data_IF_337925533191
#
_entry.id   IF_337925533191
#
_cell.length_a   1.000
_cell.length_b   1.000
_cell.length_c   1.000
_cell.angle_alpha   90.00
_cell.angle_beta   90.00
_cell.angle_gamma   90.00
#
_symmetry.space_group_name_H-M   'P 1'
#
loop_
_entity.id
_entity.type
_entity.pdbx_description
1 polymer ?
#
# COMPACT_ATOMS: atom_id res chain seq x y z
N UNK A 1 27.84 -8.94 -19.60
CA UNK A 1 26.53 -9.25 -19.89
C UNK A 1 26.74 -10.30 -18.70
N UNK A 2 25.52 -9.09 -17.41
CA UNK A 2 24.98 -10.19 -16.46
C UNK A 2 24.41 -11.15 -16.77
N UNK A 3 24.02 -12.62 -16.26
CA UNK A 3 23.08 -13.75 -16.54
C UNK A 3 22.02 -13.97 -16.52
N UNK A 4 21.25 -13.67 -16.69
CA UNK A 4 19.49 -13.62 -16.54
C UNK A 4 19.06 -14.60 -15.85
N UNK A 5 18.40 -14.38 -14.59
CA UNK A 5 18.12 -15.16 -13.25
C UNK A 5 16.63 -15.23 -13.50
N UNK A 6 16.21 -16.33 -14.12
CA UNK A 6 15.04 -16.92 -14.15
C UNK A 6 13.96 -17.05 -12.92
N UNK A 7 14.76 -17.46 -12.10
CA UNK A 7 14.34 -17.57 -10.18
C UNK A 7 13.90 -16.82 -9.54
N UNK A 8 14.62 -15.17 -9.81
CA UNK A 8 13.77 -14.34 -9.29
C UNK A 8 12.37 -13.44 -10.05
N UNK A 9 12.54 -14.26 -10.87
CA UNK A 9 10.97 -13.54 -12.19
C UNK A 9 9.86 -14.82 -11.35
N UNK A 10 10.10 -16.05 -11.19
CA UNK A 10 9.77 -17.04 -10.42
C UNK A 10 9.32 -16.61 -8.80
N UNK A 11 10.45 -16.02 -8.16
CA UNK A 11 10.18 -15.45 -6.65
C UNK A 11 9.25 -14.66 -6.50
N UNK A 12 9.27 -13.62 -7.88
CA UNK A 12 7.86 -12.24 -7.94
C UNK A 12 6.01 -13.15 -7.69
N UNK A 13 6.50 -14.69 -8.83
CA UNK A 13 5.37 -15.30 -9.25
C UNK A 13 4.41 -16.07 -7.55
N UNK A 14 5.98 -16.26 -6.87
CA UNK A 14 5.40 -16.38 -5.54
C UNK A 14 4.94 -15.49 -4.72
N UNK A 15 5.51 -14.56 -4.87
CA UNK A 15 5.24 -13.34 -4.54
C UNK A 15 3.75 -12.86 -4.72
N UNK A 16 3.49 -12.30 -5.95
CA UNK A 16 2.63 -11.58 -6.34
C UNK A 16 1.15 -12.78 -5.95
N UNK A 17 0.87 -14.04 -6.02
CA UNK A 17 0.08 -15.33 -6.79
C UNK A 17 -0.60 -15.16 -4.94
N UNK A 18 -0.25 -15.21 -4.16
CA UNK A 18 -0.37 -14.87 -2.79
C UNK A 18 -1.32 -14.22 -2.25
N UNK A 19 -1.07 -12.64 -2.69
CA UNK A 19 -1.48 -11.72 -2.87
C UNK A 19 -2.57 -11.41 -3.15
N UNK A 20 -2.90 -11.58 -4.85
CA UNK A 20 -3.96 -11.98 -5.39
C UNK A 20 -5.04 -12.81 -4.87
N UNK A 21 -4.61 -13.85 -4.33
CA UNK A 21 -5.72 -14.87 -3.74
C UNK A 21 -6.15 -14.55 -2.65
N UNK A 22 -5.15 -13.62 -1.46
CA UNK A 22 -6.13 -12.82 -0.57
C UNK A 22 -6.53 -12.13 -0.58
N UNK A 23 -6.50 -11.31 -1.71
CA UNK A 23 -7.53 -10.12 -1.75
C UNK A 23 -8.54 -10.36 -2.84
N UNK A 24 -8.51 -11.90 -3.26
CA UNK A 24 -9.82 -12.40 -3.94
C UNK A 24 -10.65 -12.89 -2.78
N UNK A 25 -10.40 -13.04 -1.22
CA UNK A 25 -11.07 -13.71 -0.15
C UNK A 25 -11.09 -15.22 -0.45
N UNK A 26 -9.39 -15.39 -1.08
CA UNK A 26 -9.56 -16.72 -0.60
C UNK A 26 -9.00 -17.63 0.64
N UNK A 27 -9.70 -18.13 1.55
CA UNK A 27 -9.10 -18.45 2.94
C UNK A 27 -7.98 -19.02 3.09
N UNK A 28 -7.48 -20.05 2.07
CA UNK A 28 -6.40 -21.12 2.34
C UNK A 28 -4.91 -19.79 2.20
N UNK A 29 -5.29 -18.41 1.49
CA UNK A 29 -4.07 -17.66 1.88
C UNK A 29 -4.52 -16.45 2.33
N UNK A 30 -4.89 -16.73 3.71
CA UNK A 30 -4.82 -15.76 4.91
C UNK A 30 -3.67 -15.05 5.24
N UNK A 31 -2.56 -15.67 4.97
CA UNK A 31 -1.03 -15.14 5.25
C UNK A 31 -0.51 -14.38 3.30
N UNK A 32 -1.60 -14.61 2.74
CA UNK A 32 -0.87 -13.75 1.54
C UNK A 32 -0.70 -12.63 1.31
N UNK A 33 -0.80 -11.64 2.10
CA UNK A 33 -0.34 -10.72 2.20
C UNK A 33 1.32 -10.34 2.59
N UNK A 34 2.06 -11.60 3.00
CA UNK A 34 3.38 -11.11 3.06
C UNK A 34 4.17 -11.18 1.90
N UNK A 35 3.47 -11.44 0.71
CA UNK A 35 3.72 -11.38 -0.60
C UNK A 35 4.89 -9.99 -1.25
N UNK A 36 4.08 -9.00 -0.10
CA UNK A 36 4.87 -7.62 -0.34
C UNK A 36 6.01 -7.81 0.19
N UNK A 37 6.66 -8.37 1.48
CA UNK A 37 7.96 -8.34 1.95
C UNK A 37 8.82 -9.03 1.23
N UNK A 38 8.21 -10.22 1.04
CA UNK A 38 9.16 -10.98 -0.41
C UNK A 38 9.33 -9.68 -1.76
N UNK A 39 8.49 -9.18 -1.80
CA UNK A 39 8.73 -8.04 -3.17
C UNK A 39 9.77 -7.15 -2.99
N UNK A 40 9.48 -6.84 -1.44
CA UNK A 40 10.78 -5.38 -1.31
C UNK A 40 12.23 -6.27 -1.16
N UNK A 41 12.40 -7.55 -0.69
CA UNK A 41 13.92 -8.10 -0.78
C UNK A 41 13.84 -8.44 -2.14
N UNK A 42 13.27 -8.52 -3.18
CA UNK A 42 13.47 -9.09 -4.63
C UNK A 42 13.89 -7.36 -5.10
N UNK A 43 13.13 -6.40 -4.73
CA UNK A 43 13.55 -4.77 -4.97
C UNK A 43 14.74 -4.82 -4.50
N UNK A 44 14.91 -4.37 -2.96
CA UNK A 44 16.31 -3.91 -2.41
C UNK A 44 17.44 -4.97 -3.28
N UNK A 45 17.50 -6.16 -3.24
CA UNK A 45 18.41 -6.91 -3.94
C UNK A 45 18.69 -6.19 -5.39
N UNK A 46 17.53 -6.15 -6.23
CA UNK A 46 17.91 -5.70 -7.79
C UNK A 46 18.37 -4.49 -7.75
N UNK A 47 17.54 -3.72 -7.05
CA UNK A 47 18.24 -1.86 -6.88
C UNK A 47 19.72 -1.70 -6.47
N UNK A 48 19.93 -2.49 -5.63
CA UNK A 48 21.67 -2.09 -4.73
C UNK A 48 22.16 -3.23 -5.87
N UNK A 49 22.13 -4.15 -6.10
CA UNK A 49 22.96 -4.62 -7.46
C UNK A 49 23.10 -3.97 -8.93
N UNK A 50 22.48 -3.14 -9.13
CA UNK A 50 22.41 -2.52 -10.61
C UNK A 50 23.39 -1.20 -9.54
N UNK A 51 22.99 -0.47 -8.82
CA UNK A 51 23.72 0.79 -8.38
C UNK A 51 25.07 0.26 -7.91
N UNK A 52 25.17 -0.68 -7.59
CA UNK A 52 27.10 -1.24 -6.71
C UNK A 52 27.36 -1.64 -7.58
N UNK A 53 27.38 -2.03 -8.70
CA UNK A 53 27.51 -3.06 -9.81
C UNK A 53 28.08 -1.44 -10.77
N UNK A 54 27.45 -0.91 -11.11
CA UNK A 54 27.54 0.47 -12.09
C UNK A 54 28.52 1.48 -11.20
N UNK A 55 28.56 1.63 -10.12
CA UNK A 55 29.85 2.34 -9.41
C UNK A 55 30.67 1.95 -9.06
N UNK A 56 30.94 0.22 -9.01
CA UNK A 56 32.35 -0.10 -9.10
C UNK A 56 32.70 -0.03 -10.44
N UNK A 57 32.13 -0.65 -11.62
CA UNK A 57 32.23 0.05 -13.44
C UNK A 57 32.61 1.49 -13.50
N UNK A 58 32.41 2.27 -12.60
CA UNK A 58 32.75 3.92 -12.96
C UNK A 58 31.45 4.55 -13.57
N UNK A 59 30.68 3.71 -13.81
CA UNK A 59 29.33 4.30 -15.10
C UNK A 59 28.17 4.90 -14.45
N UNK A 60 27.80 4.74 -13.50
CA UNK A 60 26.84 4.99 -12.80
C UNK A 60 26.32 6.52 -12.72
N UNK A 61 24.90 6.62 -13.01
CA UNK A 61 24.56 7.90 -13.31
C UNK A 61 23.00 7.96 -12.74
N UNK A 62 22.83 8.58 -11.37
CA UNK A 62 21.65 8.84 -10.56
C UNK A 62 20.50 8.99 -11.62
N UNK A 63 21.01 9.99 -12.70
CA UNK A 63 19.55 10.51 -13.70
C UNK A 63 19.21 9.19 -14.38
N UNK A 64 20.06 8.58 -15.45
CA UNK A 64 20.07 7.03 -15.75
C UNK A 64 19.53 6.38 -14.97
N UNK A 65 19.61 5.90 -13.91
CA UNK A 65 19.02 5.33 -13.34
C UNK A 65 17.57 5.80 -12.62
N UNK A 66 16.81 6.84 -12.37
CA UNK A 66 15.88 7.15 -12.10
C UNK A 66 14.63 7.15 -13.63
N UNK A 67 15.44 7.29 -14.51
CA UNK A 67 14.80 7.24 -16.15
C UNK A 67 14.09 5.77 -15.77
N UNK A 68 15.24 4.90 -15.98
CA UNK A 68 15.20 3.44 -15.75
C UNK A 68 13.96 3.16 -14.76
N UNK A 69 13.47 3.84 -13.88
CA UNK A 69 12.87 3.68 -12.86
C UNK A 69 11.24 4.00 -13.61
N UNK A 70 11.44 5.28 -13.49
CA UNK A 70 10.23 5.90 -14.37
C UNK A 70 10.03 5.12 -15.31
N UNK A 71 10.46 4.31 -16.75
CA UNK A 71 10.00 3.95 -18.14
C UNK A 71 9.45 2.51 -17.16
N UNK A 72 9.85 2.04 -16.53
CA UNK A 72 9.05 0.76 -15.51
C UNK A 72 7.67 1.15 -14.92
N UNK A 73 8.17 2.06 -13.80
CA UNK A 73 7.07 2.31 -12.97
C UNK A 73 5.63 3.45 -13.48
N UNK A 74 6.09 4.38 -14.26
CA UNK A 74 5.08 5.36 -14.62
C UNK A 74 3.91 5.21 -15.31
N UNK A 75 4.61 4.70 -16.74
CA UNK A 75 3.02 4.21 -17.55
C UNK A 75 2.06 3.14 -16.88
N UNK A 76 2.64 2.13 -16.42
CA UNK A 76 1.51 1.45 -15.98
C UNK A 76 0.90 1.76 -15.24
N UNK A 77 1.33 2.26 -14.59
CA UNK A 77 0.61 3.18 -13.03
C UNK A 77 0.24 4.32 -13.34
N UNK A 78 -0.16 4.97 -14.47
CA UNK A 78 -0.99 6.08 -15.10
C UNK A 78 -1.86 5.37 -16.07
N UNK A 79 -2.02 4.13 -16.24
CA UNK A 79 -2.83 3.72 -16.80
C UNK A 79 -3.88 3.02 -15.76
N UNK A 80 -3.58 2.69 -14.68
CA UNK A 80 -4.17 1.84 -14.10
C UNK A 80 -4.98 3.06 -13.02
N UNK A 81 -4.45 4.34 -12.84
CA UNK A 81 -4.50 5.44 -11.86
C UNK A 81 -6.17 6.24 -13.42
N UNK A 82 -5.96 6.25 -14.45
CA UNK A 82 -6.44 6.59 -15.52
C UNK A 82 -7.93 5.93 -15.16
N UNK A 83 -8.19 4.41 -15.53
CA UNK A 83 -8.47 3.49 -15.32
C UNK A 83 -9.55 3.95 -14.22
N UNK A 84 -9.23 4.01 -13.28
CA UNK A 84 -9.34 4.08 -11.78
C UNK A 84 -10.35 5.52 -11.82
N UNK A 85 -10.21 6.99 -12.17
CA UNK A 85 -10.65 8.05 -12.22
C UNK A 85 -12.14 7.59 -13.52
N UNK A 86 -11.72 7.11 -14.37
CA UNK A 86 -12.75 6.83 -15.12
C UNK A 86 -14.07 5.67 -14.70
N UNK A 87 -13.86 5.03 -14.10
CA UNK A 87 -14.91 3.84 -13.40
C UNK A 87 -15.35 4.77 -12.07
N UNK A 88 -14.42 5.18 -11.17
CA UNK A 88 -14.91 6.27 -10.03
C UNK A 88 -15.98 7.20 -10.34
N UNK A 89 -15.34 8.04 -11.76
CA UNK A 89 -16.59 9.43 -12.04
C UNK A 89 -17.38 8.64 -12.31
N UNK A 90 -18.00 7.82 -12.76
CA UNK A 90 -19.60 7.10 -12.68
C UNK A 90 -20.10 6.25 -11.84
N UNK A 91 -19.42 5.66 -10.90
CA UNK A 91 -19.57 4.74 -9.91
C UNK A 91 -19.67 5.51 -8.66
N UNK A 92 -18.48 6.56 -8.35
CA UNK A 92 -18.79 6.79 -7.06
C UNK A 92 -19.48 8.18 -6.36
N UNK A 93 -20.09 8.21 -5.50
CA UNK A 93 -20.73 9.11 -5.27
C UNK A 93 -20.14 10.15 -4.19
N UNK A 94 -20.57 11.84 -4.19
CA UNK A 94 -19.56 12.67 -4.11
C UNK A 94 -18.37 12.40 -3.50
N UNK A 95 -19.06 11.82 -2.13
CA UNK A 95 -18.00 11.80 -0.83
C UNK A 95 -16.78 10.80 -1.08
N UNK A 96 -16.80 9.53 -1.40
CA UNK A 96 -16.44 8.27 -2.09
C UNK A 96 -15.22 9.10 -3.04
N UNK A 97 -15.91 9.35 -4.38
CA UNK A 97 -14.93 10.19 -4.81
C UNK A 97 -14.29 11.33 -4.80
N UNK A 98 -14.48 12.02 -3.93
CA UNK A 98 -13.52 12.97 -2.96
C UNK A 98 -12.71 12.07 -2.32
N UNK A 99 -12.70 10.92 -1.58
CA UNK A 99 -11.53 9.80 -0.70
C UNK A 99 -10.70 9.38 -1.74
N UNK A 100 -11.53 9.07 -2.77
CA UNK A 100 -10.95 8.56 -4.18
C UNK A 100 -9.52 9.45 -4.82
N UNK A 101 -10.32 10.61 -4.57
CA UNK A 101 -9.23 11.68 -5.08
C UNK A 101 -7.61 12.15 -4.56
N UNK A 102 -8.12 12.08 -3.14
CA UNK A 102 -7.33 12.05 -1.92
C UNK A 102 -6.21 10.91 -2.04
N UNK A 103 -6.97 9.84 -2.37
CA UNK A 103 -6.10 8.27 -2.51
C UNK A 103 -5.29 8.39 -3.85
N UNK A 104 -5.67 9.08 -4.89
CA UNK A 104 -5.10 9.14 -6.45
C UNK A 104 -3.93 10.81 -6.15
N UNK A 105 -4.04 11.28 -5.46
CA UNK A 105 -2.97 12.82 -5.39
C UNK A 105 -1.65 11.72 -4.25
N UNK A 106 -2.07 11.46 -3.46
CA UNK A 106 -1.24 10.50 -3.21
C UNK A 106 -0.90 9.64 -3.34
N UNK A 107 -1.13 8.73 -4.25
CA UNK A 107 -0.07 7.91 -5.19
C UNK A 107 0.79 8.60 -5.77
N UNK A 108 -0.02 9.56 -6.74
CA UNK A 108 1.10 10.29 -7.66
C UNK A 108 2.41 10.96 -7.23
N UNK A 109 2.12 10.92 -5.97
CA UNK A 109 3.15 11.91 -5.40
C UNK A 109 4.21 10.63 -4.40
N UNK A 110 3.57 9.31 -4.08
CA UNK A 110 4.20 8.44 -4.03
C UNK A 110 4.39 8.60 -2.40
N UNK A 111 3.17 9.22 -1.50
CA UNK A 111 3.11 9.21 -0.20
C UNK A 111 1.78 8.71 0.29
N UNK A 112 0.86 7.76 0.06
CA UNK A 112 -0.19 6.97 -0.11
C UNK A 112 0.40 5.97 1.32
N UNK A 113 0.91 5.43 1.86
CA UNK A 113 1.54 4.94 2.80
C UNK A 113 1.07 6.13 3.98
N UNK A 114 1.54 7.22 3.80
CA UNK A 114 1.15 8.37 5.10
C UNK A 114 -0.46 8.62 5.00
N UNK A 115 -0.88 9.00 3.63
CA UNK A 115 -2.60 8.76 4.15
C UNK A 115 -3.47 7.96 4.74
N UNK A 116 -2.87 6.55 4.27
CA UNK A 116 -3.85 5.35 4.71
C UNK A 116 -3.71 5.15 6.48
N UNK A 117 -2.08 5.35 6.71
CA UNK A 117 -1.72 5.79 7.98
C UNK A 117 -2.90 6.15 8.63
N UNK A 118 -3.22 7.48 8.57
CA UNK A 118 -3.83 8.47 9.09
C UNK A 118 -5.89 8.06 8.79
N UNK A 119 -6.17 7.10 7.75
CA UNK A 119 -7.40 6.32 7.57
C UNK A 119 -7.85 5.18 7.86
N UNK A 120 -6.92 4.71 9.19
CA UNK A 120 -7.49 3.40 10.14
C UNK A 120 -8.40 3.54 10.99
N UNK A 121 -8.82 3.04 11.86
CA UNK A 121 -9.82 2.82 12.83
C UNK A 121 -11.10 2.75 12.53
N UNK A 122 -12.11 2.92 13.56
CA UNK A 122 -13.68 2.40 13.71
C UNK A 122 -14.38 3.34 12.84
N UNK A 123 -14.54 4.73 12.71
CA UNK A 123 -14.55 5.71 11.35
C UNK A 123 -14.15 5.76 10.01
N UNK A 124 -13.29 4.98 9.91
CA UNK A 124 -12.36 4.88 8.64
C UNK A 124 -13.30 4.54 8.11
N UNK A 125 -13.38 5.11 6.44
CA UNK A 125 -14.09 3.87 5.18
C UNK A 125 -13.36 2.57 4.93
N UNK A 126 -13.94 1.72 5.03
CA UNK A 126 -13.50 0.46 4.35
C UNK A 126 -12.31 0.31 3.91
N UNK A 127 -11.34 -0.22 4.28
CA UNK A 127 -10.10 -0.26 3.49
C UNK A 127 -10.73 -0.97 2.41
N UNK A 128 -11.61 -2.17 2.16
CA UNK A 128 -11.74 -2.93 0.93
C UNK A 128 -12.49 -2.51 0.31
N UNK A 129 -12.65 -0.97 -0.07
CA UNK A 129 -13.66 0.04 -1.02
C UNK A 129 -12.92 0.69 -1.52
N UNK A 130 -11.84 1.23 -1.56
CA UNK A 130 -10.38 2.14 -1.91
C UNK A 130 -9.71 1.48 -2.93
N UNK A 131 -10.03 1.55 -4.01
CA UNK A 131 -9.34 1.28 -5.56
C UNK A 131 -7.46 1.40 -5.17
N UNK A 132 -7.20 2.36 -4.46
CA UNK A 132 -5.80 2.66 -4.95
C UNK A 132 -5.57 2.00 -3.33
N UNK A 133 -5.80 1.68 -2.25
CA UNK A 133 -5.28 1.54 -1.28
C UNK A 133 -3.92 0.48 -1.26
N UNK A 134 -3.65 -0.52 -2.06
CA UNK A 134 -2.17 -0.76 -2.25
C UNK A 134 -1.57 -0.29 -2.80
N UNK A 135 -1.50 0.94 -3.44
CA UNK A 135 -0.28 1.39 -3.68
C UNK A 135 0.71 2.24 -2.38
N UNK A 136 0.11 2.28 -1.39
CA UNK A 136 0.81 2.41 -0.12
C UNK A 136 2.28 1.65 -0.60
N UNK A 137 2.44 0.13 -0.18
CA UNK A 137 3.76 -0.39 -0.44
C UNK A 137 4.30 0.17 -1.40
N UNK A 138 3.90 0.52 -2.80
CA UNK A 138 4.58 0.60 -3.70
C UNK A 138 5.27 2.59 -3.33
N UNK A 139 4.40 3.12 -2.30
CA UNK A 139 4.99 4.32 -1.97
C UNK A 139 6.36 4.40 -1.05
N UNK A 140 6.38 3.02 -0.55
CA UNK A 140 7.76 2.61 0.60
C UNK A 140 8.36 2.42 -0.33
N UNK A 141 8.27 1.52 -1.37
CA UNK A 141 9.21 1.12 -2.37
C UNK A 141 9.92 2.28 -3.05
N UNK A 142 9.53 3.20 -3.57
CA UNK A 142 9.56 4.68 -4.07
C UNK A 142 10.34 5.00 -3.65
N UNK A 143 9.94 5.80 -2.28
CA UNK A 143 10.98 6.45 -1.24
C UNK A 143 11.94 5.64 -1.23
N UNK A 144 11.85 4.47 -0.63
CA UNK A 144 13.75 3.91 -0.79
C UNK A 144 14.42 3.92 -2.16
N UNK A 145 13.68 3.96 -3.21
CA UNK A 145 14.27 4.46 -4.52
C UNK A 145 14.89 5.55 -4.43
N UNK A 146 14.01 6.57 -4.05
CA UNK A 146 14.71 8.29 -4.13
C UNK A 146 15.82 8.36 -3.02
N UNK A 147 15.52 7.82 -1.59
CA UNK A 147 16.57 8.31 -0.71
C UNK A 147 17.96 7.00 -1.11
N UNK A 148 17.81 5.59 -1.41
CA UNK A 148 18.83 4.86 -0.91
C UNK A 148 19.83 4.83 -2.25
N UNK A 149 19.84 4.85 -3.39
CA UNK A 149 20.70 5.49 -4.50
C UNK A 149 21.86 6.45 -3.79
N UNK A 150 21.35 7.47 -3.32
CA UNK A 150 21.75 9.02 -2.80
C UNK A 150 23.12 8.23 -1.85
N UNK A 151 22.70 7.82 -0.57
CA UNK A 151 23.05 7.35 0.36
C UNK A 151 24.10 6.29 0.18
N UNK A 152 23.64 5.23 -0.91
CA UNK A 152 24.68 4.29 -1.58
C UNK A 152 26.03 4.90 -2.20
N UNK A 153 25.59 5.89 -3.14
CA UNK A 153 26.90 6.84 -3.88
C UNK A 153 27.69 7.64 -2.45
N UNK A 154 27.00 8.21 -1.83
CA UNK A 154 27.76 8.71 -0.72
C UNK A 154 28.35 7.62 0.33
N UNK A 155 28.02 6.70 0.42
CA UNK A 155 28.52 5.61 1.72
C UNK A 155 29.98 4.56 0.71
N UNK A 156 29.45 4.75 -0.63
CA UNK A 156 30.52 3.67 -1.72
C UNK A 156 31.82 4.91 -1.88
N UNK A 157 31.30 5.82 -1.36
CA UNK A 157 32.46 7.21 -1.42
C UNK A 157 33.44 7.34 -0.26
N UNK A 158 32.45 7.52 0.61
CA UNK A 158 32.98 7.88 2.11
C UNK A 158 33.81 6.68 2.66
N UNK A 159 32.51 5.41 2.82
CA UNK A 159 32.76 4.55 3.91
C UNK A 159 33.18 2.86 2.89
N UNK A 160 33.63 2.99 1.87
CA UNK A 160 34.05 1.97 1.29
C UNK A 160 34.17 0.36 2.07
N UNK A 161 35.21 0.94 3.30
CA UNK A 161 35.34 -0.74 3.76
C UNK A 161 34.41 -0.77 4.80
N UNK A 162 33.25 -0.42 4.97
CA UNK A 162 32.22 -0.34 5.78
C UNK A 162 30.96 -0.22 5.61
N UNK A 163 31.12 -0.24 4.08
CA UNK A 163 29.32 -0.16 3.41
C UNK A 163 28.82 -1.39 3.64
N UNK A 164 28.80 -2.44 3.92
CA UNK A 164 28.39 -3.93 4.38
C UNK A 164 28.05 -3.31 5.73
N UNK A 165 28.68 -3.33 6.81
CA UNK A 165 28.56 -2.93 8.01
C UNK A 165 27.36 -2.18 7.86
N UNK A 166 27.92 -1.16 7.51
CA UNK A 166 26.96 -0.10 7.72
C UNK A 166 25.55 -0.29 7.26
N UNK A 167 25.34 -0.95 5.82
CA UNK A 167 23.82 -1.50 5.30
C UNK A 167 23.15 -2.51 6.84
N UNK A 168 24.27 -3.18 7.18
CA UNK A 168 23.90 -4.32 8.13
C UNK A 168 23.31 -3.57 9.19
N UNK A 169 23.98 -2.90 9.72
CA UNK A 169 23.09 -1.75 11.21
C UNK A 169 22.22 -1.03 11.09
N UNK A 170 22.17 -0.46 9.80
CA UNK A 170 20.56 0.09 9.70
C UNK A 170 19.86 -1.30 9.35
N UNK A 171 19.75 -2.14 8.95
CA UNK A 171 19.07 -2.91 8.53
C UNK A 171 18.70 -3.72 10.19
N UNK A 172 19.56 -4.12 11.21
CA UNK A 172 18.95 -4.14 11.95
C UNK A 172 18.16 -3.59 12.93
N UNK A 173 18.79 -2.09 12.80
CA UNK A 173 18.22 -0.68 13.55
C UNK A 173 16.66 -0.55 13.05
N UNK A 174 16.60 -0.87 11.53
CA UNK A 174 14.63 -0.95 10.87
C UNK A 174 14.18 -2.35 11.73
N UNK A 175 14.88 -3.00 11.75
CA UNK A 175 14.16 -4.41 12.23
C UNK A 175 13.71 -3.87 13.82
N UNK A 176 14.89 -3.86 14.56
CA UNK A 176 14.29 -3.28 15.92
C UNK A 176 13.42 -2.48 16.48
N UNK A 177 13.58 -1.14 15.25
CA UNK A 177 12.04 -0.45 15.25
C UNK A 177 11.01 -0.75 14.81
N UNK A 178 10.64 -1.49 13.87
CA UNK A 178 9.88 -2.45 13.69
C UNK A 178 9.10 -3.50 14.74
N UNK A 179 9.72 -3.94 15.42
CA UNK A 179 9.42 -4.91 16.26
C UNK A 179 9.05 -4.43 17.40
N UNK A 180 9.12 -3.05 18.13
CA UNK A 180 9.17 -2.01 18.99
C UNK A 180 7.91 -1.34 18.73
N UNK A 181 7.92 -0.98 17.28
CA UNK A 181 6.24 0.15 16.69
C UNK A 181 5.18 -0.94 16.66
N UNK A 182 6.01 -2.43 16.27
CA UNK A 182 4.50 -3.58 15.86
C UNK A 182 3.33 -3.47 17.56
N UNK A 183 4.33 -3.56 18.37
CA UNK A 183 3.55 -3.73 19.63
C UNK A 183 3.10 -2.36 20.80
N UNK A 184 3.09 -1.02 19.88
CA UNK A 184 2.81 0.00 21.04
C UNK A 184 1.66 0.20 19.80
N UNK A 185 2.05 0.40 18.36
CA UNK A 185 1.58 1.49 17.30
C UNK A 185 1.63 0.64 15.73
N UNK A 186 0.66 -0.58 16.08
CA UNK A 186 0.77 -1.75 14.68
C UNK A 186 0.46 -0.51 13.63
N UNK A 187 -0.36 0.03 13.00
CA UNK A 187 -0.81 0.68 12.42
C UNK A 187 0.68 1.92 11.72
N UNK A 188 1.41 2.60 12.45
CA UNK A 188 2.71 3.05 12.39
C UNK A 188 3.95 1.94 11.66
N UNK A 189 3.95 1.10 12.44
CA UNK A 189 4.59 -0.14 11.88
C UNK A 189 4.44 -0.47 10.78
N UNK A 190 3.07 -0.45 10.13
CA UNK A 190 2.96 -1.31 8.64
C UNK A 190 3.13 -0.57 8.06
N UNK A 191 2.78 1.19 8.12
CA UNK A 191 2.30 2.09 6.78
C UNK A 191 3.72 3.03 6.85
N UNK A 192 5.18 3.15 7.55
CA UNK A 192 5.98 3.96 7.81
C UNK A 192 6.76 3.08 7.16
N UNK A 193 7.85 3.84 6.29
CA UNK A 193 8.93 3.59 5.13
C UNK A 193 9.97 3.19 6.54
N UNK A 194 10.78 4.09 7.47
CA UNK A 194 11.93 3.13 8.49
C UNK A 194 11.51 1.86 8.95
N UNK A 195 10.13 1.75 9.37
CA UNK A 195 9.55 0.35 9.96
C UNK A 195 9.77 -1.23 9.52
N UNK A 196 9.89 -0.35 7.85
CA UNK A 196 9.51 -1.44 7.01
C UNK A 196 11.30 -1.62 5.77
N UNK A 197 11.92 -0.80 5.80
CA UNK A 197 13.11 -0.39 5.22
C UNK A 197 14.12 -1.93 5.57
N UNK A 198 13.79 -2.15 6.55
CA UNK A 198 14.87 -3.25 6.65
C UNK A 198 14.87 -4.61 5.62
N UNK A 199 13.51 -4.45 5.55
CA UNK A 199 12.96 -5.77 4.38
C UNK A 199 13.76 -5.45 2.80
N UNK A 200 13.97 -4.15 2.45
CA UNK A 200 14.48 -4.22 1.21
C UNK A 200 15.89 -4.30 1.74
N UNK A 201 16.62 -3.65 2.63
CA UNK A 201 17.71 -3.60 3.28
C UNK A 201 18.81 -5.09 3.24
N UNK A 202 17.75 -6.32 3.64
CA UNK A 202 17.84 -7.90 3.53
C UNK A 202 18.70 -7.93 1.66
N UNK A 203 17.73 -7.66 1.23
CA UNK A 203 18.19 -7.77 -0.45
C UNK A 203 19.09 -6.63 -0.68
N UNK A 204 19.37 -5.84 -0.33
CA UNK A 204 20.61 -4.87 -0.47
C UNK A 204 22.03 -5.67 0.42
N UNK A 205 21.70 -5.76 1.51
CA UNK A 205 22.77 -6.94 1.98
C UNK A 205 23.23 -7.78 1.23
N UNK A 206 22.39 -8.99 0.77
CA UNK A 206 22.86 -9.64 -0.53
C UNK A 206 23.53 -9.29 -1.59
N UNK A 207 22.91 -8.62 -1.87
CA UNK A 207 23.27 -7.39 -3.48
C UNK A 207 25.08 -7.19 -3.27
N UNK A 208 25.54 -6.65 -2.03
CA UNK A 208 26.66 -6.29 -1.89
C UNK A 208 27.68 -7.26 -1.74
N UNK A 209 27.44 -8.29 -1.41
CA UNK A 209 28.06 -10.02 -1.49
C UNK A 209 29.22 -9.89 0.21
N UNK A 210 28.88 -9.02 0.94
CA UNK A 210 29.09 -8.92 1.83
C UNK A 210 29.31 -10.50 2.39
N UNK A 211 28.31 -11.69 2.57
CA UNK A 211 28.07 -12.62 3.35
C UNK A 211 29.35 -13.65 2.29
N UNK A 212 29.82 -14.43 2.58
CA UNK A 212 30.53 -15.61 2.83
C UNK A 212 29.71 -16.32 1.55
N UNK A 213 30.62 -16.82 0.13
CA UNK A 213 30.63 -17.84 -0.61
C UNK A 213 30.11 -19.55 0.00
N UNK A 214 29.41 -20.06 0.21
CA UNK A 214 29.27 -21.34 0.70
C UNK A 214 29.53 -22.51 -0.71
N UNK A 215 30.57 -23.63 -0.53
CA UNK A 215 31.11 -24.46 -1.86
C UNK A 215 29.90 -25.63 -1.55
N UNK A 216 29.55 -26.10 -0.42
CA UNK A 216 28.64 -27.36 -0.72
C UNK A 216 27.14 -26.57 -1.24
N UNK A 217 26.85 -27.68 -2.21
CA UNK A 217 26.12 -27.67 -3.10
C UNK A 217 24.73 -28.13 -2.24
N UNK A 218 24.96 -28.96 -1.45
CA UNK A 218 23.94 -29.68 -0.67
C UNK A 218 23.23 -28.62 0.65
N UNK A 219 23.87 -28.08 1.33
CA UNK A 219 24.28 -26.93 1.59
C UNK A 219 23.27 -25.59 1.08
N UNK A 220 23.65 -25.38 -0.04
CA UNK A 220 22.93 -24.64 -1.10
C UNK A 220 21.26 -24.83 -1.30
N UNK A 221 21.32 -26.34 -1.58
CA UNK A 221 20.28 -26.90 -1.66
C UNK A 221 19.16 -26.88 -0.43
N UNK A 222 19.62 -27.09 1.09
CA UNK A 222 18.97 -27.20 1.90
C UNK A 222 18.23 -25.64 2.12
N UNK A 223 19.21 -24.44 1.99
CA UNK A 223 18.71 -23.25 2.05
C UNK A 223 17.88 -22.57 1.17
N UNK A 224 17.79 -23.13 0.27
CA UNK A 224 16.64 -23.14 -1.04
C UNK A 224 15.96 -23.16 -0.63
N UNK A 225 15.54 -24.67 -0.17
CA UNK A 225 14.18 -25.48 0.27
C UNK A 225 13.42 -24.78 1.55
N UNK A 226 14.63 -24.46 2.45
CA UNK A 226 14.25 -23.85 3.79
C UNK A 226 13.99 -22.43 3.32
N UNK A 227 14.24 -21.90 2.28
CA UNK A 227 13.64 -20.09 2.14
C UNK A 227 12.20 -20.18 1.64
N UNK A 228 11.93 -21.58 0.67
CA UNK A 228 10.78 -21.78 -0.18
C UNK A 228 9.57 -22.24 1.10
N UNK A 229 10.40 -22.70 2.08
CA UNK A 229 8.96 -23.46 3.27
C UNK A 229 8.70 -22.39 4.18
N UNK A 230 9.73 -21.53 4.25
CA UNK A 230 9.67 -20.31 5.13
C UNK A 230 8.93 -19.18 4.53
N UNK A 231 8.60 -18.77 3.50
CA UNK A 231 7.49 -18.17 2.55
C UNK A 231 6.33 -18.86 2.79
N UNK A 232 5.98 -20.10 2.09
CA UNK A 232 5.10 -21.02 1.92
C UNK A 232 4.19 -21.18 3.48
N UNK A 233 4.97 -21.19 4.44
CA UNK A 233 4.67 -21.26 6.04
C UNK A 233 3.82 -19.72 6.44
N UNK A 234 4.34 -18.99 5.91
CA UNK A 234 4.23 -17.44 6.27
C UNK A 234 3.03 -17.42 5.61
N UNK A 235 2.40 -17.55 3.98
CA UNK A 235 1.72 -17.66 3.60
C UNK A 235 0.10 -18.35 3.92
N UNK A 236 0.49 -19.66 4.50
CA UNK A 236 -0.78 -20.13 4.93
C UNK A 236 -0.92 -20.79 6.12
N UNK A 237 -0.11 -19.96 6.96
CA UNK A 237 -0.05 -19.93 8.66
C UNK A 237 -0.28 -18.34 9.53
N UNK A 238 0.28 -18.21 8.72
CA UNK A 238 -0.33 -15.99 9.23
C UNK A 238 -1.82 -15.89 9.05
N UNK A 239 -2.65 -15.18 9.69
CA UNK A 239 -3.80 -14.53 9.64
C UNK A 239 -4.21 -13.38 9.93
N UNK A 240 -5.23 -12.37 10.08
CA UNK A 240 -5.40 -11.54 10.84
C UNK A 240 -4.94 -11.26 12.14
N UNK A 241 -5.12 -12.77 12.69
CA UNK A 241 -4.40 -12.31 14.56
C UNK A 241 -3.21 -12.42 14.44
N UNK A 242 -2.33 -12.46 13.43
CA UNK A 242 -0.80 -12.41 13.58
C UNK A 242 -0.73 -10.92 13.84
N UNK A 243 0.51 -10.83 14.87
CA UNK A 243 0.31 -9.61 15.02
C UNK A 243 1.30 -9.09 14.15
N UNK A 244 1.48 -8.50 12.66
CA UNK A 244 2.03 -7.89 11.86
C UNK A 244 2.11 -6.70 11.35
N UNK A 245 3.36 -5.88 11.07
CA UNK A 245 4.98 -6.55 10.79
C UNK A 245 5.82 -7.74 12.00
N UNK A 246 6.35 -6.64 12.55
CA UNK A 246 7.00 -7.45 13.80
C UNK A 246 8.09 -8.57 14.03
N UNK A 247 8.36 -9.49 14.40
CA UNK A 247 9.45 -10.49 13.98
C UNK A 247 8.64 -11.21 13.10
N UNK A 248 7.13 -11.51 12.54
CA UNK A 248 7.16 -12.63 12.01
C UNK A 248 7.13 -12.07 10.70
N UNK A 249 7.07 -10.67 10.17
CA UNK A 249 7.86 -10.44 8.88
C UNK A 249 9.08 -11.09 8.55
N UNK A 250 10.20 -11.14 9.39
CA UNK A 250 10.90 -12.31 9.36
C UNK A 250 11.39 -13.01 8.72
N UNK A 251 10.48 -14.19 8.79
CA UNK A 251 10.44 -15.85 8.20
C UNK A 251 10.29 -15.41 6.51
N UNK A 252 9.08 -14.83 6.38
CA UNK A 252 9.31 -14.29 4.37
C UNK A 252 10.60 -13.39 3.99
N UNK A 253 10.54 -12.94 4.51
CA UNK A 253 11.77 -11.50 4.52
C UNK A 253 13.50 -12.48 4.41
N UNK A 254 13.42 -13.62 5.36
CA UNK A 254 15.10 -14.07 5.61
C UNK A 254 14.26 -15.46 4.37
N UNK A 255 13.71 -15.40 3.93
CA UNK A 255 13.15 -16.88 3.18
C UNK A 255 13.52 -16.27 1.88
N UNK A 256 13.03 -15.47 1.19
CA UNK A 256 13.16 -15.06 0.37
C UNK A 256 14.54 -14.46 -0.25
N UNK A 257 15.47 -14.17 0.90
CA UNK A 257 17.20 -13.89 1.39
C UNK A 257 17.58 -15.12 0.97
N UNK A 258 17.18 -16.39 1.80
CA UNK A 258 18.17 -17.65 1.47
C UNK A 258 18.26 -17.80 -0.16
N UNK A 259 16.17 -17.89 -0.59
CA UNK A 259 16.19 -18.03 -1.96
C UNK A 259 17.42 -17.42 -2.70
N UNK A 260 17.38 -16.05 -2.85
CA UNK A 260 17.99 -15.33 -3.53
C UNK A 260 19.47 -15.04 -3.52
N UNK A 261 20.64 -15.75 -2.62
CA UNK A 261 21.37 -16.38 -1.97
C UNK A 261 21.93 -17.48 -2.36
N UNK A 262 21.08 -18.52 -2.16
CA UNK A 262 21.55 -19.68 -2.75
C UNK A 262 21.64 -20.03 -4.26
N UNK A 263 20.31 -19.83 -4.94
CA UNK A 263 20.06 -19.78 -6.53
C UNK A 263 20.66 -18.94 -7.22
N UNK A 264 21.88 -17.85 -6.33
CA UNK A 264 22.90 -17.00 -6.95
C UNK A 264 24.12 -17.88 -7.19
N UNK A 265 24.85 -18.85 -6.11
CA UNK A 265 26.07 -19.06 -6.53
C UNK A 265 25.90 -20.88 -7.52
N UNK A 266 24.70 -21.73 -6.85
CA UNK A 266 24.88 -22.54 -8.37
C UNK A 266 23.11 -23.07 -8.18
N UNK A 267 22.79 -24.03 -9.54
CA UNK A 267 21.58 -24.08 -9.27
C UNK A 267 21.31 -25.28 -8.79
N UNK A 268 20.02 -24.96 -7.80
CA UNK A 268 19.72 -25.54 -6.68
C UNK A 268 17.92 -25.97 -7.21
N UNK A 269 17.43 -27.25 -6.18
CA UNK A 269 15.89 -27.29 -6.31
C UNK A 269 15.07 -25.99 -6.83
N UNK A 270 15.13 -25.62 -5.27
CA UNK A 270 14.25 -24.46 -5.39
C UNK A 270 14.16 -23.14 -5.87
N UNK A 271 15.72 -23.03 -6.78
CA UNK A 271 15.75 -22.66 -8.26
C UNK A 271 15.23 -22.89 -9.19
N UNK A 272 15.07 -24.43 -9.58
CA UNK A 272 14.88 -24.67 -10.92
C UNK A 272 13.30 -24.77 -10.63
N UNK A 273 12.58 -25.24 -9.42
CA UNK A 273 10.76 -24.66 -9.23
C UNK A 273 10.91 -23.09 -9.74
N UNK A 274 11.36 -22.78 -9.40
CA UNK A 274 11.13 -20.88 -9.36
C UNK A 274 11.41 -20.72 -10.84
N UNK A 275 12.20 -21.20 -11.22
CA UNK A 275 12.70 -21.30 -13.08
C UNK A 275 11.95 -21.94 -13.92
N UNK A 276 10.67 -22.62 -13.53
CA UNK A 276 9.32 -22.76 -13.81
C UNK A 276 8.85 -21.90 -15.59
N UNK A 277 8.44 -22.57 -16.17
CA UNK A 277 7.82 -20.74 -17.36
C UNK A 277 6.94 -20.11 -17.08
N UNK A 278 6.01 -21.17 -16.30
CA UNK A 278 4.65 -20.45 -16.01
C UNK A 278 4.88 -19.19 -14.60
N UNK A 279 5.47 -19.69 -14.17
CA UNK A 279 5.83 -19.12 -12.44
C UNK A 279 6.81 -17.76 -12.83
N UNK A 280 7.91 -18.01 -14.13
CA UNK A 280 8.69 -16.70 -14.93
C UNK A 280 7.80 -15.63 -15.74
N UNK A 281 6.83 -16.22 -16.23
CA UNK A 281 5.54 -15.54 -17.02
C UNK A 281 4.98 -14.85 -15.94
N UNK A 282 4.57 -15.12 -14.99
CA UNK A 282 3.93 -14.46 -13.81
C UNK A 282 4.77 -13.49 -13.40
N UNK A 283 5.77 -13.80 -13.12
CA UNK A 283 6.83 -12.99 -12.70
C UNK A 283 7.25 -11.79 -13.55
N UNK A 284 7.01 -11.65 -14.40
CA UNK A 284 7.31 -11.00 -16.03
C UNK A 284 6.07 -10.26 -15.82
N UNK A 285 5.27 -10.52 -15.59
CA UNK A 285 3.87 -9.40 -15.36
C UNK A 285 3.42 -9.28 -14.21
N UNK A 286 4.48 -9.55 -12.93
CA UNK A 286 3.47 -9.10 -12.13
C UNK A 286 3.71 -7.70 -11.03
N UNK A 287 4.17 -6.54 -11.92
CA UNK A 287 3.81 -5.18 -11.95
C UNK A 287 2.77 -5.09 -12.54
N UNK A 288 2.37 -5.28 -13.61
CA UNK A 288 1.21 -5.14 -13.82
C UNK A 288 0.35 -5.71 -13.14
N UNK A 289 -0.01 -7.22 -13.23
CA UNK A 289 -0.62 -7.73 -12.08
C UNK A 289 -0.54 -7.08 -10.34
N UNK A 290 0.27 -6.41 -9.97
CA UNK A 290 0.28 -6.20 -8.60
C UNK A 290 -1.05 -4.87 -9.22
N UNK A 291 -0.66 -3.51 -10.31
CA UNK A 291 -1.59 -2.31 -10.12
C UNK A 291 -3.16 -2.96 -10.39
N UNK A 292 -2.90 -4.05 -11.07
CA UNK A 292 -4.46 -4.03 -11.93
C UNK A 292 -5.52 -4.96 -11.59
N UNK A 293 -4.88 -5.97 -10.45
CA UNK A 293 -5.99 -6.73 -9.48
C UNK A 293 -6.42 -6.04 -8.10
N UNK A 294 -6.06 -4.83 -7.78
CA UNK A 294 -6.63 -4.30 -6.86
C UNK A 294 -7.84 -3.72 -7.06
N UNK A 295 -7.68 -2.50 -7.87
CA UNK A 295 -8.89 -1.95 -8.65
C UNK A 295 -9.96 -3.09 -8.83
N UNK A 296 -9.52 -3.64 -10.20
CA UNK A 296 -10.66 -4.56 -10.68
C UNK A 296 -11.46 -5.18 -9.51
N UNK A 297 -10.72 -5.68 -8.53
CA UNK A 297 -11.65 -6.51 -7.72
C UNK A 297 -12.67 -5.62 -6.29
N UNK A 298 -11.92 -4.23 -6.07
CA UNK A 298 -12.67 -3.11 -5.53
C UNK A 298 -14.03 -2.92 -6.34
N UNK A 299 -13.54 -2.11 -7.26
CA UNK A 299 -14.79 -2.16 -7.89
C UNK A 299 -16.25 -2.74 -7.99
N UNK A 300 -15.84 -4.35 -8.36
CA UNK A 300 -16.44 -5.47 -7.94
C UNK A 300 -17.11 -5.40 -6.82
N UNK A 301 -16.40 -5.82 -5.76
CA UNK A 301 -16.88 -5.40 -4.46
C UNK A 301 -17.94 -4.27 -4.39
N UNK A 302 -17.41 -3.00 -4.46
CA UNK A 302 -18.34 -1.95 -4.59
C UNK A 302 -19.39 -1.98 -5.21
N UNK A 303 -19.57 -2.18 -6.03
CA UNK A 303 -20.79 -2.52 -7.34
C UNK A 303 -22.12 -3.13 -6.70
N UNK A 304 -21.20 -4.49 -6.30
CA UNK A 304 -21.77 -5.47 -5.53
C UNK A 304 -22.62 -5.04 -3.82
N UNK A 305 -22.19 -3.93 -3.38
CA UNK A 305 -22.59 -3.40 -1.50
C UNK A 305 -22.02 -5.06 -0.99
N UNK A 306 -21.70 -6.16 -1.46
CA UNK A 306 -21.21 -6.77 0.06
C UNK A 306 -20.26 -8.09 -0.86
N UNK A 307 -20.42 -9.15 -0.34
CA UNK A 307 -19.82 -10.04 -0.65
C UNK A 307 -19.83 -10.12 -2.07
N UNK A 308 -18.50 -10.98 -2.89
CA UNK A 308 -18.92 -11.79 -3.78
C UNK A 308 -19.16 -13.32 -4.35
N UNK A 309 -19.94 -13.61 -4.92
CA UNK A 309 -19.62 -15.08 -4.93
C UNK A 309 -18.34 -15.66 -5.45
N UNK A 310 -18.16 -17.22 -5.31
CA UNK A 310 -16.56 -17.31 -5.71
C UNK A 310 -16.37 -18.19 -7.24
N UNK A 311 -17.50 -18.06 -7.69
CA UNK A 311 -17.50 -18.04 -9.22
C UNK A 311 -16.69 -16.50 -9.89
N UNK A 312 -17.91 -15.53 -9.53
CA UNK A 312 -17.54 -13.88 -10.06
C UNK A 312 -15.58 -13.82 -9.30
N UNK A 313 -15.48 -14.23 -7.93
CA UNK A 313 -14.41 -13.96 -7.59
C UNK A 313 -13.16 -14.61 -8.40
N UNK A 314 -13.54 -15.78 -9.06
CA UNK A 314 -12.23 -16.59 -9.82
C UNK A 314 -12.34 -15.73 -11.44
N UNK A 315 -13.74 -15.29 -11.30
CA UNK A 315 -13.77 -14.43 -12.69
C UNK A 315 -12.67 -12.97 -12.70
N UNK A 316 -12.88 -12.52 -11.71
CA UNK A 316 -11.79 -11.56 -11.30
C UNK A 316 -10.26 -11.83 -11.43
N UNK A 317 -10.47 -12.92 -10.89
CA UNK A 317 -8.61 -13.68 -10.84
C UNK A 317 -8.32 -13.58 -12.20
N UNK A 318 -9.07 -14.20 -12.72
CA UNK A 318 -9.03 -14.11 -14.69
C UNK A 318 -8.27 -13.10 -15.25
N UNK A 319 -9.91 -11.82 -15.08
CA UNK A 319 -9.67 -10.70 -15.84
C UNK A 319 -8.30 -10.15 -15.03
N UNK A 320 -8.00 -10.04 -13.66
CA UNK A 320 -6.77 -9.23 -13.55
C UNK A 320 -5.61 -10.00 -14.01
N UNK A 321 -5.22 -11.22 -14.06
CA UNK A 321 -3.89 -11.61 -14.33
C UNK A 321 -4.21 -11.04 -16.84
N UNK A 322 -5.31 -11.57 -17.14
CA UNK A 322 -5.66 -11.09 -18.57
C UNK A 322 -5.08 -9.67 -18.90
N UNK A 323 -6.26 -8.63 -18.19
CA UNK A 323 -5.80 -7.21 -17.83
C UNK A 323 -4.10 -6.65 -17.44
N UNK A 324 -3.47 -7.84 -16.50
CA UNK A 324 -2.51 -7.63 -16.44
C UNK A 324 -1.45 -8.17 -17.70
N UNK A 325 -1.35 -9.28 -18.26
CA UNK A 325 -0.64 -9.28 -19.76
C UNK A 325 -0.73 -8.71 -20.55
N UNK A 326 -1.81 -7.99 -21.17
CA UNK A 326 -2.48 -6.91 -21.78
C UNK A 326 -1.43 -5.74 -21.55
N UNK A 327 -1.58 -4.86 -20.12
CA UNK A 327 -0.62 -3.88 -19.98
C UNK A 327 0.44 -3.86 -19.74
N UNK A 328 1.24 -5.34 -19.57
CA UNK A 328 2.28 -5.63 -19.52
C UNK A 328 3.00 -5.36 -21.14
N UNK A 329 2.24 -6.15 -21.82
CA UNK A 329 2.62 -6.08 -23.31
C UNK A 329 2.46 -4.41 -24.13
N UNK A 330 1.19 -3.90 -24.03
CA UNK A 330 1.23 -2.76 -24.31
C UNK A 330 1.10 -1.59 -23.47
N UNK A 331 1.73 -1.70 -22.72
CA UNK A 331 1.99 -0.36 -21.55
C UNK A 331 3.35 -0.47 -21.41
N UNK A 332 3.54 -1.77 -20.52
CA UNK A 332 5.01 -1.54 -19.90
C UNK A 332 5.83 -1.66 -21.14
N UNK A 333 5.85 -2.45 -21.75
CA UNK A 333 7.06 -2.98 -22.29
C UNK A 333 7.21 -1.51 -23.32
N UNK A 334 6.75 -1.31 -24.01
CA UNK A 334 6.99 -0.36 -25.31
C UNK A 334 8.07 0.73 -24.18
N UNK A 335 7.98 1.25 -23.64
CA UNK A 335 8.48 2.45 -22.26
C UNK A 335 9.73 1.69 -22.25
N UNK A 336 9.83 0.33 -22.12
CA UNK A 336 11.48 0.09 -21.61
C UNK A 336 12.14 -0.41 -22.47
N UNK A 337 11.58 -0.86 -23.89
CA UNK A 337 12.78 -0.69 -25.07
C UNK A 337 13.12 0.44 -25.71
N UNK A 338 14.56 0.09 -26.11
CA UNK A 338 15.26 0.75 -26.47
C UNK A 338 15.18 1.27 -27.74
N UNK A 339 14.25 0.94 -28.20
CA UNK A 339 13.75 1.62 -29.83
C UNK A 339 12.08 2.49 -29.79
N UNK A 340 11.91 3.51 -30.87
CA UNK A 340 10.66 3.60 -30.89
C UNK A 340 10.51 5.30 -30.00
N UNK A 341 9.32 5.71 -30.81
CA UNK A 341 9.55 7.29 -30.11
C UNK A 341 9.26 7.59 -28.71
N UNK A 342 9.01 6.20 -28.01
CA UNK A 342 9.18 6.79 -26.53
C UNK A 342 10.86 6.43 -25.96
N UNK A 343 11.46 6.12 -26.67
CA UNK A 343 12.68 5.64 -26.34
C UNK A 343 13.68 6.91 -26.05
N UNK A 344 13.22 7.93 -26.80
CA UNK A 344 13.84 9.03 -26.90
C UNK A 344 13.57 9.96 -25.30
N UNK A 345 14.47 10.35 -24.55
CA UNK A 345 14.31 10.80 -23.28
C UNK A 345 13.63 12.41 -23.27
N UNK A 346 13.76 12.84 -24.48
CA UNK A 346 13.22 14.50 -24.46
C UNK A 346 11.60 14.32 -24.57
N UNK A 347 11.20 12.94 -25.51
CA UNK A 347 9.79 12.96 -25.05
C UNK A 347 9.57 12.00 -24.51
N UNK A 348 9.94 11.12 -23.21
CA UNK A 348 9.32 10.41 -22.52
C UNK A 348 8.94 11.33 -21.54
N UNK A 349 10.13 12.36 -20.75
CA UNK A 349 10.31 12.87 -19.35
C UNK A 349 9.23 14.05 -19.41
N UNK A 350 8.68 14.60 -20.81
CA UNK A 350 7.78 15.66 -20.77
C UNK A 350 6.19 15.25 -20.62
N UNK A 351 6.40 13.86 -20.90
CA UNK A 351 5.22 13.01 -21.48
C UNK A 351 4.70 12.53 -19.55
N UNK A 352 5.38 12.13 -19.22
CA UNK A 352 6.13 11.66 -17.73
C UNK A 352 5.49 12.87 -16.82
N UNK A 353 5.93 13.89 -17.01
CA UNK A 353 5.38 15.26 -15.99
C UNK A 353 4.34 15.68 -16.26
N UNK A 354 3.81 15.70 -17.77
CA UNK A 354 2.35 16.16 -17.97
C UNK A 354 1.30 15.12 -17.51
N UNK A 355 1.64 13.88 -17.66
CA UNK A 355 0.91 12.65 -16.78
C UNK A 355 0.60 13.20 -15.71
N UNK A 356 1.50 12.91 -14.92
CA UNK A 356 1.84 12.95 -13.43
C UNK A 356 0.82 14.32 -13.31
N UNK A 357 1.37 15.31 -13.86
CA UNK A 357 0.89 16.76 -12.90
C UNK A 357 -0.81 16.76 -13.53
N UNK A 358 -1.28 15.68 -14.42
CA UNK A 358 -2.13 15.89 -15.07
C UNK A 358 -3.39 14.83 -14.42
N UNK A 359 -2.52 13.85 -13.87
CA UNK A 359 -3.49 12.51 -12.86
C UNK A 359 -3.52 13.73 -11.43
N UNK A 360 -2.35 14.10 -10.59
CA UNK A 360 -2.33 14.90 -9.49
C UNK A 360 -3.18 15.75 -9.35
N UNK A 361 -3.48 16.93 -10.87
CA UNK A 361 -4.41 18.21 -10.83
C UNK A 361 -5.62 17.21 -10.68
N UNK A 362 -5.98 16.40 -11.26
CA UNK A 362 -7.61 15.48 -11.36
C UNK A 362 -7.68 15.26 -9.65
N UNK A 363 -7.01 14.54 -9.38
CA UNK A 363 -6.55 14.17 -7.84
C UNK A 363 -6.93 15.39 -6.81
N UNK A 364 -6.36 16.77 -7.24
CA UNK A 364 -6.57 17.81 -6.18
C UNK A 364 -8.12 18.43 -6.32
N UNK A 365 -8.61 18.20 -7.68
CA UNK A 365 -9.93 18.79 -8.57
C UNK A 365 -10.97 18.20 -7.99
N UNK A 366 -10.95 16.85 -7.69
CA UNK A 366 -11.84 16.08 -7.06
C UNK A 366 -12.13 16.20 -5.16
N UNK A 367 -10.86 16.75 -5.04
CA UNK A 367 -10.92 17.02 -3.31
C UNK A 367 -11.37 17.95 -3.13
N UNK A 368 -10.92 19.66 -3.95
CA UNK A 368 -11.36 20.60 -3.80
C UNK A 368 -12.73 21.37 -4.12
N UNK A 369 -13.59 20.20 -5.07
CA UNK A 369 -14.44 20.11 -5.12
C UNK A 369 -15.77 19.38 -4.56
N UNK A 370 -15.27 18.71 -3.72
CA UNK A 370 -15.95 17.22 -2.79
C UNK A 370 -16.18 16.98 -3.40
N UNK A 371 -16.03 16.14 -4.48
CA UNK A 371 -16.12 15.25 -5.69
C UNK A 371 -17.55 15.45 -6.56
N UNK A 372 -17.51 16.78 -6.70
CA UNK A 372 -18.03 16.95 -8.02
C UNK A 372 -19.50 16.34 -7.43
N UNK A 373 -20.82 16.95 -6.54
CA UNK A 373 -21.78 16.64 -6.20
C UNK A 373 -22.37 17.12 -7.40
N UNK A 374 -22.42 17.90 -8.56
CA UNK A 374 -23.19 18.29 -9.29
C UNK A 374 -23.48 16.92 -10.75
N UNK A 375 -22.44 16.41 -10.66
CA UNK A 375 -22.87 15.01 -11.25
C UNK A 375 -23.89 14.17 -11.07
N UNK A 376 -24.44 14.50 -9.82
CA UNK A 376 -25.71 13.06 -9.25
C UNK A 376 -27.18 14.41 -9.42
N UNK A 377 -27.89 13.21 -9.24
CA UNK A 377 -29.58 13.92 -9.22
C UNK A 377 -29.13 14.87 -7.49
N UNK A 378 -30.41 16.20 -7.10
CA UNK A 378 -30.74 16.12 -6.15
C UNK A 378 -30.88 15.33 -5.12
N UNK A 379 -32.02 13.96 -5.32
CA UNK A 379 -31.87 13.08 -4.56
C UNK A 379 -30.92 12.29 -4.30
N UNK A 380 -29.92 11.60 -5.21
CA UNK A 380 -29.01 11.34 -4.98
C UNK A 380 -27.49 12.12 -3.64
N UNK A 381 -27.44 13.44 -4.14
CA UNK A 381 -26.93 14.37 -3.29
C UNK A 381 -27.76 14.46 -1.88
N UNK A 382 -29.31 14.51 -1.56
CA UNK A 382 -29.25 14.60 -0.25
C UNK A 382 -29.44 13.21 0.35
N UNK A 383 -29.02 12.06 -0.05
CA UNK A 383 -28.60 10.72 0.57
C UNK A 383 -27.29 11.07 1.16
N UNK A 384 -26.40 11.38 -0.27
CA UNK A 384 -24.72 11.31 -0.04
C UNK A 384 -24.48 12.48 1.16
N UNK A 385 -25.23 13.06 1.32
CA UNK A 385 -24.93 14.63 2.82
C UNK A 385 -25.34 14.11 3.82
N UNK A 386 -26.07 12.80 3.94
CA UNK A 386 -26.21 12.36 5.18
C UNK A 386 -25.28 11.58 5.82
N UNK A 387 -24.15 11.46 5.29
CA UNK A 387 -22.55 11.34 5.82
C UNK A 387 -22.23 12.00 6.44
N UNK A 388 -22.49 13.32 6.26
CA UNK A 388 -21.71 14.73 6.99
C UNK A 388 -23.22 15.11 7.80
N UNK A 389 -23.79 14.25 8.30
CA UNK A 389 -25.12 14.98 9.21
C UNK A 389 -24.47 14.20 10.44
N UNK A 390 -23.09 14.80 11.09
CA UNK A 390 -22.17 14.66 12.11
C UNK A 390 -22.67 15.74 13.63
N UNK A 391 -22.40 15.13 14.46
CA UNK A 391 -22.80 16.68 15.48
C UNK A 391 -21.66 17.55 15.16
N UNK A 392 -22.12 18.85 14.93
CA UNK A 392 -21.16 19.47 14.93
C UNK A 392 -20.33 20.04 16.27
N UNK A 393 -20.76 19.86 17.61
CA UNK A 393 -20.44 19.74 18.28
C UNK A 393 -20.08 18.42 19.53
N UNK A 394 -19.56 17.58 18.67
CA UNK A 394 -19.11 16.38 19.16
C UNK A 394 -18.00 16.67 19.71
N UNK A 395 -17.17 17.77 19.29
CA UNK A 395 -15.71 17.70 20.12
C UNK A 395 -15.72 18.22 21.35
N UNK A 396 -16.70 19.24 21.77
CA UNK A 396 -17.07 19.99 22.73
C UNK A 396 -18.02 19.09 24.02
N UNK A 397 -18.49 18.58 23.40
CA UNK A 397 -20.09 17.73 24.31
C UNK A 397 -19.40 16.40 24.44
N UNK A 398 -18.97 15.61 23.25
CA UNK A 398 -19.05 14.02 23.68
C UNK A 398 -18.12 13.51 23.91
N UNK A 399 -17.01 14.36 24.42
CA UNK A 399 -16.21 13.67 25.64
C UNK A 399 -16.25 13.95 26.99
N UNK A 400 -17.11 14.50 27.32
CA UNK A 400 -17.08 14.83 28.93
C UNK A 400 -17.49 13.80 29.84
N UNK A 401 -16.08 13.54 30.41
CA UNK A 401 -16.41 12.71 31.33
C UNK A 401 -17.55 12.73 32.88
N UNK A 402 -17.83 11.31 33.41
CA UNK A 402 -18.75 11.97 34.12
C UNK A 402 -17.73 12.66 35.59
N UNK A 403 -16.81 12.86 35.84
CA UNK A 403 -15.92 13.99 36.55
C UNK A 403 -15.95 15.11 35.89
N UNK A 404 -16.18 15.21 34.29
CA UNK A 404 -16.18 16.75 33.55
C UNK A 404 -17.56 17.15 34.28
N UNK A 405 -19.03 16.46 34.03
CA UNK A 405 -19.83 16.60 34.36
C UNK A 405 -20.52 17.08 36.02
N UNK A 406 -19.58 16.62 36.27
CA UNK A 406 -19.48 16.92 37.89
C UNK A 406 -19.03 17.98 38.48
N UNK A 407 -18.52 18.81 37.50
CA UNK A 407 -17.70 19.94 37.78
C UNK A 407 -17.87 21.10 36.92
N UNK A 408 -18.78 20.70 35.90
CA UNK A 408 -19.45 21.54 34.83
C UNK A 408 -20.32 21.08 34.28
N UNK A 409 -21.49 22.01 33.87
CA UNK A 409 -23.04 22.00 33.14
C UNK A 409 -22.71 21.32 32.04
N UNK A 410 -23.60 20.12 31.83
CA UNK A 410 -23.62 19.75 30.41
C UNK A 410 -23.79 20.56 29.45
N UNK A 411 -23.56 20.23 27.87
CA UNK A 411 -24.23 21.07 26.84
C UNK A 411 -25.47 21.51 26.79
N UNK A 412 -25.24 22.72 26.84
CA UNK A 412 -26.77 23.07 26.34
C UNK A 412 -27.48 23.36 24.81
N UNK A 413 -28.32 22.55 23.77
CA UNK A 413 -28.64 22.85 22.59
C UNK A 413 -30.32 23.67 22.39
N UNK A 414 -30.61 23.48 21.14
CA UNK A 414 -31.66 24.44 21.25
C UNK A 414 -31.53 25.93 21.27
N UNK A 415 -32.67 26.53 22.01
CA UNK A 415 -32.56 28.01 22.04
C UNK A 415 -31.87 28.63 22.95
N UNK A 416 -31.13 29.75 22.50
CA UNK A 416 -30.05 30.17 23.76
C UNK A 416 -30.81 30.89 25.06
N UNK A 417 -31.89 31.43 24.73
CA UNK A 417 -33.37 31.59 26.12
C UNK A 417 -34.20 29.97 26.89
N UNK A 418 -34.27 30.97 28.24
CA UNK A 418 -34.97 29.94 28.86
C UNK A 418 -33.91 28.81 29.78
N UNK A 419 -35.12 28.05 30.25
CA UNK A 419 -34.41 27.20 31.42
C UNK A 419 -34.32 25.87 30.48
N UNK A 420 -33.14 24.94 30.42
CA UNK A 420 -33.57 23.30 29.68
C UNK A 420 -34.17 22.51 29.92
N UNK A 421 -35.27 21.86 29.47
CA UNK A 421 -36.53 21.27 30.13
C UNK A 421 -36.26 19.81 30.03
N UNK A 422 -35.17 19.35 29.37
CA UNK A 422 -35.20 17.75 28.86
C UNK A 422 -33.21 17.63 28.91
N UNK A 423 -32.83 16.36 29.15
CA UNK A 423 -31.77 16.22 28.66
C UNK A 423 -31.46 14.86 28.00
N UNK A 424 -30.72 15.08 27.44
CA UNK A 424 -29.92 13.98 25.86
C UNK A 424 -28.78 13.18 26.30
N UNK A 425 -28.82 11.37 27.19
CA UNK A 425 -27.55 11.19 27.66
C UNK A 425 -27.19 10.13 26.98
N UNK A 426 -26.10 9.56 26.80
CA UNK A 426 -25.89 8.48 26.88
C UNK A 426 -24.42 8.32 25.95
N UNK A 427 -23.98 7.35 25.06
CA UNK A 427 -22.89 6.97 24.05
C UNK A 427 -22.60 7.68 22.98
N UNK A 428 -22.24 7.03 21.96
CA UNK A 428 -21.85 7.44 20.39
C UNK A 428 -23.28 7.73 19.70
N UNK A 429 -23.98 6.96 20.42
CA UNK A 429 -25.34 6.97 19.40
C UNK A 429 -25.91 7.77 19.69
N UNK A 430 -26.23 8.73 21.57
CA UNK A 430 -26.66 9.96 21.85
C UNK A 430 -25.98 10.99 21.25
N UNK A 431 -24.97 10.80 20.77
CA UNK A 431 -24.19 11.86 19.99
C UNK A 431 -24.52 11.69 18.64
N UNK A 432 -24.70 10.78 17.73
CA UNK A 432 -25.09 10.50 16.75
C UNK A 432 -26.68 11.02 16.40
N UNK A 433 -27.52 11.10 17.33
CA UNK A 433 -28.62 11.59 16.67
C UNK A 433 -29.19 13.05 17.51
N UNK A 434 -27.83 13.77 18.12
CA UNK A 434 -28.21 15.07 18.54
C UNK A 434 -28.37 16.37 17.75
N UNK A 435 -27.72 16.30 16.15
CA UNK A 435 -28.49 17.11 14.90
C UNK A 435 -29.95 17.01 14.96
N UNK A 436 -30.91 15.61 14.90
CA UNK A 436 -32.30 15.62 15.00
C UNK A 436 -32.77 16.44 16.35
N UNK A 437 -32.29 16.11 17.53
CA UNK A 437 -32.83 16.69 19.12
C UNK A 437 -32.67 18.31 18.83
N UNK A 438 -31.58 18.60 18.13
CA UNK A 438 -30.72 19.87 18.26
C UNK A 438 -31.92 20.74 17.46
N UNK A 439 -32.16 20.13 15.88
CA UNK A 439 -33.44 20.60 14.89
C UNK A 439 -34.59 20.36 16.05
N UNK A 440 -35.10 19.60 16.51
CA UNK A 440 -36.25 19.81 17.22
C UNK A 440 -36.75 20.52 18.39
N UNK A 441 -35.43 20.69 19.35
CA UNK A 441 -34.93 21.86 19.94
C UNK A 441 -35.59 23.24 19.88
N UNK A 442 -35.02 23.71 18.61
CA UNK A 442 -35.41 24.81 18.17
C UNK A 442 -36.73 25.03 17.79
N UNK A 443 -37.23 23.99 16.71
CA UNK A 443 -38.32 24.04 16.18
C UNK A 443 -39.65 24.18 16.92
N UNK A 444 -39.30 24.04 18.66
CA UNK A 444 -40.30 23.74 19.34
C UNK A 444 -40.41 24.63 20.43
N UNK A 445 -39.19 25.49 20.58
CA UNK A 445 -38.52 26.36 21.85
C UNK A 445 -38.12 25.84 22.98
N UNK A 446 -37.49 24.62 22.77
CA UNK A 446 -37.05 24.09 24.18
C UNK A 446 -36.13 23.59 23.98
N UNK A 447 -35.05 24.77 24.88
CA UNK A 447 -33.82 24.31 25.64
C UNK A 447 -33.44 23.11 25.98
N UNK A 448 -32.41 21.96 25.95
CA UNK A 448 -31.99 21.15 26.69
C UNK A 448 -30.64 20.61 26.20
N UNK A 449 -30.64 19.84 27.75
CA UNK A 449 -28.84 19.46 28.09
C UNK A 449 -28.38 18.22 27.16
N UNK A 450 -27.19 18.39 26.94
CA UNK A 450 -26.89 17.20 26.42
C UNK A 450 -25.67 16.54 26.76
N UNK A 451 -25.16 15.11 27.39
CA UNK A 451 -24.13 14.84 27.91
C UNK A 451 -24.20 13.23 27.18
N UNK A 452 -22.85 13.55 27.08
CA UNK A 452 -22.45 12.08 26.81
C UNK A 452 -20.98 11.48 26.12
N UNK A 453 -20.29 10.63 26.56
CA UNK A 453 -19.67 9.66 26.50
C UNK A 453 -19.54 8.52 25.75
N UNK A 454 -18.22 8.12 24.95
CA UNK A 454 -18.12 7.06 23.80
C UNK A 454 -18.16 5.98 24.88
N UNK A 455 -18.59 4.75 24.92
CA UNK A 455 -18.29 3.29 25.91
C UNK A 455 -19.48 3.74 26.92
N UNK A 456 -20.11 4.78 27.20
CA UNK A 456 -20.89 4.88 28.34
C UNK A 456 -22.38 5.01 28.13
N UNK A 457 -23.21 3.70 27.74
CA UNK A 457 -24.81 3.91 27.33
C UNK A 457 -25.57 4.88 28.66
#
# INVERSE_FOLDING_TARGET
>A
MQKYRPDIDGLRAVAILPVLFFHAGIGAFAGGYVGVDVFFVISGFLITRIIYTEIQQGTFSILKFYERRARRILPALFATCLFCIVIAWWLFVPLDFKDFARSLTAAMLFVSNFLFMGETGYFAQPSEIKPLLHTWSLAVEEQYYIVFPLLLVVAAKFLRNFLGLSVIVITLASFAFCVWATGYRPVYAFFLSPSRAWELLIGSVLALGVIPLISDKRVLNGLSLLGLACILFAIFMFNADTDFPGWQAAIPCLGAGLLIYANGQTETIGGRILSFKPFVWIGLISYSLYLWHWPIIVFAKYTAGGELSPLVLWGLIVLSIVVATLSWKFVEQPFRRKTGPFANIRVFAPACLAGGLLLTGAGVSGHITNGFPERWSPEVRRFASAREDINSRSEDCHHRSPKDLSSREPCRFGPAQGAPKFMVWGDSHADAIMPAFTTLAERYKVPGWFASYGGCP
#
